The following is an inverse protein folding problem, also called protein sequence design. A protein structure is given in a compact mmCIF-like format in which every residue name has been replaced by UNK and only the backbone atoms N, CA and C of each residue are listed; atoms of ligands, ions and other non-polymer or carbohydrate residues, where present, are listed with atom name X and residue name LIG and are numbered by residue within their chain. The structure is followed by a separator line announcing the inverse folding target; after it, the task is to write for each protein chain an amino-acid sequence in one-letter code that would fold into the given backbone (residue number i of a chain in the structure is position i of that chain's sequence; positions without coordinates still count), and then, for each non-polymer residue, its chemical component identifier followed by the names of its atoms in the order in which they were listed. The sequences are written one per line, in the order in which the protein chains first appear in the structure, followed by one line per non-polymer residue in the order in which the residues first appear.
data_IF_904422390736
#
_entry.id   IF_904422390736
#
_cell.length_a   1.000
_cell.length_b   1.000
_cell.length_c   1.000
_cell.angle_alpha   90.00
_cell.angle_beta   90.00
_cell.angle_gamma   90.00
#
_symmetry.space_group_name_H-M   'P 1'
#
loop_
_entity.id
_entity.type
_entity.pdbx_description
1 polymer ?
#
# COMPACT_ATOMS: atom_id res chain seq x y z
N UNK A 1 -4.61 -8.68 -17.10
CA UNK A 1 -3.45 -8.91 -17.01
C UNK A 1 -2.94 -8.81 -18.45
N UNK A 2 -1.91 -8.19 -18.72
CA UNK A 2 -1.09 -8.47 -20.05
C UNK A 2 -0.49 -9.38 -20.17
N UNK A 3 -0.62 -10.75 -20.97
CA UNK A 3 -0.35 -11.53 -21.46
C UNK A 3 0.54 -12.14 -22.49
N UNK A 4 1.59 -11.32 -21.96
CA UNK A 4 2.80 -11.08 -22.62
C UNK A 4 3.27 -12.77 -23.49
N UNK A 5 3.46 -12.89 -24.05
CA UNK A 5 3.98 -14.29 -24.92
C UNK A 5 3.45 -15.32 -24.74
N UNK A 6 3.22 -16.76 -25.57
CA UNK A 6 2.61 -17.73 -25.25
C UNK A 6 3.98 -18.58 -24.25
N UNK A 7 3.39 -18.97 -23.46
CA UNK A 7 4.26 -19.55 -22.28
C UNK A 7 5.82 -21.22 -23.36
N UNK A 8 4.71 -21.59 -24.33
CA UNK A 8 5.17 -22.56 -25.25
C UNK A 8 5.97 -22.28 -26.63
N UNK A 9 6.25 -20.76 -27.01
CA UNK A 9 6.59 -20.21 -27.65
C UNK A 9 8.32 -19.67 -26.90
N UNK A 10 9.15 -20.52 -26.73
CA UNK A 10 10.39 -20.47 -26.08
C UNK A 10 11.37 -20.26 -27.73
N UNK A 11 10.59 -19.31 -27.91
CA UNK A 11 11.37 -18.27 -29.01
C UNK A 11 12.98 -18.08 -27.79
N UNK A 12 14.17 -18.43 -28.78
CA UNK A 12 15.82 -18.25 -27.93
C UNK A 12 16.14 -16.86 -27.51
N UNK A 13 15.42 -16.34 -26.44
CA UNK A 13 15.52 -15.38 -25.76
C UNK A 13 16.92 -15.32 -25.24
N UNK A 14 17.56 -16.80 -24.84
CA UNK A 14 18.99 -17.27 -24.49
C UNK A 14 19.64 -16.61 -25.33
N UNK A 15 19.95 -16.79 -27.16
CA UNK A 15 20.82 -16.51 -28.00
C UNK A 15 20.67 -14.78 -27.83
N UNK A 16 19.87 -14.16 -27.47
CA UNK A 16 20.06 -12.96 -27.84
C UNK A 16 19.66 -11.72 -25.85
N UNK A 17 19.50 -12.97 -24.90
CA UNK A 17 20.30 -12.44 -24.15
C UNK A 17 21.31 -12.64 -23.72
N UNK A 18 22.36 -12.86 -24.29
CA UNK A 18 23.34 -13.50 -23.58
C UNK A 18 24.33 -12.36 -24.01
N UNK A 19 23.89 -11.18 -25.16
CA UNK A 19 24.02 -10.19 -25.00
C UNK A 19 23.82 -8.58 -24.41
N UNK A 20 22.77 -8.67 -23.68
CA UNK A 20 22.39 -7.94 -23.08
C UNK A 20 22.00 -8.36 -21.44
N UNK A 21 22.60 -8.41 -20.02
CA UNK A 21 22.42 -8.63 -19.11
C UNK A 21 20.96 -8.24 -18.63
N UNK A 22 20.31 -6.88 -19.32
CA UNK A 22 19.19 -6.34 -18.43
C UNK A 22 18.17 -7.08 -19.28
N UNK A 23 18.06 -6.75 -20.49
CA UNK A 23 17.05 -7.36 -21.81
C UNK A 23 17.36 -8.93 -20.90
N UNK A 24 17.40 -9.54 -20.44
CA UNK A 24 17.60 -11.21 -19.83
C UNK A 24 16.93 -10.84 -18.52
N UNK A 25 16.94 -10.40 -17.63
CA UNK A 25 16.59 -9.81 -16.43
C UNK A 25 15.36 -9.64 -16.82
N UNK A 26 15.19 -8.37 -17.30
CA UNK A 26 13.71 -8.06 -17.86
C UNK A 26 12.81 -9.13 -17.83
N UNK A 27 12.95 -9.92 -19.60
CA UNK A 27 12.22 -10.98 -19.89
C UNK A 27 12.20 -12.38 -19.36
N UNK A 28 13.37 -12.36 -18.75
CA UNK A 28 13.43 -13.88 -17.65
C UNK A 28 12.81 -13.82 -16.39
N UNK A 29 12.82 -12.43 -15.55
CA UNK A 29 11.80 -12.17 -14.92
C UNK A 29 9.74 -12.15 -14.98
N UNK A 30 10.61 -11.89 -16.89
CA UNK A 30 8.70 -12.01 -17.41
C UNK A 30 8.34 -13.27 -17.05
N UNK A 31 9.06 -14.42 -17.82
CA UNK A 31 8.77 -15.45 -18.01
C UNK A 31 8.78 -16.42 -16.56
N UNK A 32 9.71 -15.80 -15.94
CA UNK A 32 9.25 -16.87 -14.20
C UNK A 32 8.02 -16.50 -13.25
N UNK A 33 7.29 -17.64 -14.27
CA UNK A 33 5.85 -17.65 -13.06
C UNK A 33 5.11 -17.02 -12.26
N UNK A 34 4.03 -15.93 -12.57
CA UNK A 34 2.96 -15.36 -11.60
C UNK A 34 3.46 -16.15 -10.29
N UNK A 35 3.97 -15.68 -9.19
CA UNK A 35 3.81 -16.13 -7.99
C UNK A 35 2.50 -16.09 -7.46
N UNK A 36 2.09 -17.01 -7.14
CA UNK A 36 0.46 -16.92 -6.68
C UNK A 36 -0.07 -15.83 -5.60
N UNK A 37 1.37 -14.90 -5.35
CA UNK A 37 1.42 -13.94 -4.20
C UNK A 37 1.92 -12.67 -4.47
N UNK A 38 1.55 -12.50 -5.73
CA UNK A 38 2.13 -11.24 -5.94
C UNK A 38 1.02 -10.16 -6.01
N UNK A 39 1.29 -8.99 -5.42
CA UNK A 39 -0.01 -8.05 -6.02
C UNK A 39 0.47 -6.83 -6.82
N UNK A 40 -0.66 -6.88 -8.38
CA UNK A 40 0.44 -5.64 -9.28
C UNK A 40 0.37 -4.07 -8.61
N UNK A 41 0.85 -3.44 -9.16
CA UNK A 41 0.91 -1.86 -8.62
C UNK A 41 1.61 -1.35 -10.26
N UNK A 42 1.34 -0.12 -10.37
CA UNK A 42 1.81 0.48 -11.35
C UNK A 42 2.08 2.22 -10.54
N UNK A 43 2.98 2.55 -11.78
CA UNK A 43 3.21 4.67 -11.64
C UNK A 43 2.92 4.76 -12.58
N UNK A 44 1.46 5.83 -12.53
CA UNK A 44 1.36 6.85 -13.46
C UNK A 44 1.70 7.96 -13.68
N UNK A 45 2.95 8.14 -14.47
CA UNK A 45 3.42 9.39 -14.84
C UNK A 45 2.76 10.10 -16.28
N UNK A 46 2.40 11.16 -15.91
CA UNK A 46 1.69 12.06 -16.35
C UNK A 46 2.93 13.40 -16.81
N UNK A 47 3.29 14.08 -17.89
CA UNK A 47 3.83 15.53 -18.63
C UNK A 47 3.54 15.37 -20.06
N UNK A 48 4.18 16.81 -20.16
CA UNK A 48 4.18 17.52 -21.61
C UNK A 48 4.60 16.35 -22.66
N UNK A 49 5.98 15.80 -22.52
CA UNK A 49 5.95 14.81 -23.62
C UNK A 49 7.08 14.18 -22.56
N UNK A 50 6.73 12.67 -22.76
CA UNK A 50 7.66 11.82 -22.02
C UNK A 50 8.59 10.96 -23.17
N UNK A 51 8.34 10.99 -24.05
CA UNK A 51 9.50 11.09 -25.32
C UNK A 51 10.87 11.60 -25.17
N UNK A 52 11.45 12.20 -24.05
CA UNK A 52 12.20 12.46 -23.71
C UNK A 52 13.79 11.63 -23.59
N UNK A 53 14.62 11.49 -23.68
CA UNK A 53 16.04 10.41 -23.12
C UNK A 53 16.21 10.58 -22.31
N UNK A 54 16.07 11.95 -21.56
CA UNK A 54 16.41 12.16 -20.07
C UNK A 54 15.29 11.29 -19.18
N UNK A 55 14.11 11.60 -19.63
CA UNK A 55 12.77 10.78 -18.72
C UNK A 55 12.54 9.52 -18.81
N UNK A 56 13.00 8.77 -20.06
CA UNK A 56 13.33 7.00 -19.92
C UNK A 56 14.07 6.57 -19.82
N UNK A 57 15.42 7.16 -19.59
CA UNK A 57 16.47 6.41 -18.81
C UNK A 57 16.00 6.74 -16.99
N UNK A 58 15.30 8.26 -16.87
CA UNK A 58 15.15 7.70 -15.57
C UNK A 58 13.91 7.34 -14.55
N UNK A 59 13.27 7.26 -15.71
CA UNK A 59 11.94 5.64 -15.20
C UNK A 59 13.15 4.66 -15.41
N UNK A 60 13.75 4.20 -16.29
CA UNK A 60 14.64 3.19 -16.36
C UNK A 60 15.22 2.80 -15.41
N UNK A 61 16.18 3.71 -14.55
CA UNK A 61 17.61 3.56 -13.38
C UNK A 61 15.99 4.12 -12.17
N UNK A 62 14.56 4.62 -12.13
CA UNK A 62 14.33 4.24 -11.08
C UNK A 62 13.72 2.40 -11.50
N UNK A 63 13.04 1.73 -11.91
CA UNK A 63 13.12 0.71 -12.27
C UNK A 63 14.03 -0.10 -11.50
N UNK A 64 15.24 0.02 -12.00
CA UNK A 64 16.75 -0.85 -11.92
C UNK A 64 16.55 -0.73 -10.46
N UNK A 65 16.40 0.29 -10.00
CA UNK A 65 16.47 0.56 -8.12
C UNK A 65 16.28 -0.19 -7.22
N UNK A 66 14.71 -0.48 -7.90
CA UNK A 66 13.37 -1.48 -7.17
C UNK A 66 13.65 -2.49 -7.03
N UNK A 67 14.46 -3.24 -8.00
CA UNK A 67 14.75 -4.66 -8.08
C UNK A 67 15.75 -4.95 -6.92
N UNK A 68 16.25 -4.37 -6.34
CA UNK A 68 17.10 -4.17 -4.88
C UNK A 68 16.59 -4.29 -3.61
N UNK A 69 15.53 -3.92 -3.55
CA UNK A 69 14.55 -3.52 -2.32
C UNK A 69 13.40 -4.85 -2.61
N UNK A 70 13.57 -5.64 -3.44
CA UNK A 70 12.32 -6.92 -3.36
C UNK A 70 11.15 -6.83 -4.14
N UNK A 71 11.18 -5.20 -4.69
CA UNK A 71 9.49 -4.79 -5.03
C UNK A 71 10.13 -5.33 -6.34
N UNK A 72 9.39 -6.30 -6.64
CA UNK A 72 9.84 -7.78 -7.84
C UNK A 72 9.83 -6.69 -9.24
N UNK A 73 10.79 -6.92 -9.57
CA UNK A 73 10.96 -5.92 -10.86
C UNK A 73 10.32 -7.28 -12.63
N UNK A 74 9.46 -6.96 -12.21
CA UNK A 74 8.58 -7.51 -13.37
C UNK A 74 7.98 -6.01 -14.01
N UNK A 75 8.61 -5.38 -15.32
CA UNK A 75 8.48 -4.34 -15.56
C UNK A 75 7.79 -4.34 -16.45
N UNK A 76 6.63 -5.20 -17.26
CA UNK A 76 6.38 -5.96 -18.18
C UNK A 76 5.07 -4.80 -18.91
N UNK A 77 5.34 -3.66 -18.43
CA UNK A 77 4.47 -2.95 -18.94
C UNK A 77 5.00 -1.57 -18.53
N UNK A 78 6.24 -0.94 -18.98
CA UNK A 78 6.89 0.30 -18.91
C UNK A 78 7.23 1.24 -20.38
N UNK A 79 7.40 2.31 -20.44
CA UNK A 79 8.03 3.05 -21.55
C UNK A 79 9.67 2.44 -22.10
N UNK A 80 10.38 1.99 -21.21
CA UNK A 80 11.40 1.93 -21.11
C UNK A 80 11.43 0.07 -21.98
N UNK A 81 10.75 -0.08 -21.35
CA UNK A 81 10.82 -2.03 -21.65
C UNK A 81 9.87 -1.97 -23.05
N UNK A 82 9.25 -1.45 -23.25
CA UNK A 82 8.78 -1.27 -25.07
C UNK A 82 9.61 -0.62 -25.94
N UNK A 83 10.43 0.56 -25.29
CA UNK A 83 11.29 0.94 -25.97
C UNK A 83 12.41 -0.18 -26.29
N UNK A 84 12.89 -0.21 -25.38
CA UNK A 84 14.17 -1.29 -25.52
C UNK A 84 13.64 -2.84 -26.36
N UNK A 85 12.34 -3.19 -25.75
CA UNK A 85 12.19 -4.74 -26.73
C UNK A 85 12.16 -4.24 -28.38
N UNK A 86 11.16 -3.14 -28.77
CA UNK A 86 11.04 -2.99 -30.17
C UNK A 86 12.46 -2.45 -30.85
N UNK A 87 13.52 -1.71 -30.36
CA UNK A 87 14.68 -1.95 -30.87
C UNK A 87 15.34 -2.71 -31.01
N UNK A 88 15.19 -3.45 -30.19
CA UNK A 88 16.16 -4.45 -29.92
C UNK A 88 15.54 -5.79 -31.15
N UNK A 89 14.04 -6.13 -30.95
CA UNK A 89 13.89 -6.77 -32.56
C UNK A 89 13.53 -6.24 -33.37
N UNK A 90 13.40 -4.78 -33.77
CA UNK A 90 13.90 -4.58 -35.06
C UNK A 90 15.25 -4.57 -36.06
N UNK A 91 16.48 -4.48 -34.75
CA UNK A 91 17.48 -4.32 -35.29
C UNK A 91 17.99 -5.57 -35.57
N UNK A 92 17.24 -6.77 -34.82
CA UNK A 92 17.44 -8.20 -35.07
C UNK A 92 16.73 -9.33 -36.12
N UNK A 93 15.10 -8.85 -36.28
CA UNK A 93 14.43 -9.38 -36.72
C UNK A 93 14.03 -8.54 -38.13
N UNK A 94 13.74 -8.99 -39.65
CA UNK A 94 13.26 -8.76 -40.52
C UNK A 94 11.86 -8.13 -40.58
N UNK A 95 11.20 -7.14 -41.07
CA UNK A 95 10.25 -6.53 -40.77
C UNK A 95 8.98 -6.35 -39.69
N UNK A 96 10.18 -6.09 -38.40
CA UNK A 96 9.55 -6.20 -37.31
C UNK A 96 9.26 -4.75 -36.71
N UNK A 97 8.89 -3.48 -37.71
CA UNK A 97 8.47 -2.20 -37.48
C UNK A 97 9.85 -1.07 -37.41
N UNK A 98 9.79 -0.08 -36.86
CA UNK A 98 10.57 1.07 -37.08
C UNK A 98 12.22 0.77 -35.77
N UNK A 99 13.66 0.99 -36.96
CA UNK A 99 14.39 0.65 -36.94
C UNK A 99 14.61 1.75 -36.61
N UNK A 100 15.05 2.85 -35.08
CA UNK A 100 16.09 3.83 -35.25
C UNK A 100 17.11 4.40 -35.95
N UNK A 101 17.76 4.82 -35.85
CA UNK A 101 19.21 5.63 -36.48
C UNK A 101 20.17 5.64 -35.27
N UNK A 102 19.87 6.47 -34.22
CA UNK A 102 21.07 6.67 -33.50
C UNK A 102 20.55 5.75 -31.82
N UNK A 103 21.13 5.04 -31.67
CA UNK A 103 20.62 4.37 -29.82
C UNK A 103 22.11 4.44 -29.09
N UNK A 104 21.71 4.86 -28.14
CA UNK A 104 23.03 4.83 -27.00
C UNK A 104 23.32 3.44 -26.55
N UNK A 105 24.79 3.13 -26.99
CA UNK A 105 25.30 1.75 -26.74
C UNK A 105 25.14 1.00 -25.00
N UNK A 106 24.81 1.78 -23.99
CA UNK A 106 24.78 1.45 -22.70
C UNK A 106 23.24 1.48 -22.41
N UNK A 107 22.81 2.20 -22.86
CA UNK A 107 21.07 2.44 -22.25
C UNK A 107 20.04 1.39 -23.22
N UNK A 108 20.76 1.16 -24.78
CA UNK A 108 19.43 0.62 -25.47
C UNK A 108 18.70 1.13 -25.97
N UNK A 109 18.61 2.92 -25.85
CA UNK A 109 17.92 3.91 -26.11
C UNK A 109 18.15 4.60 -27.44
N UNK A 110 17.52 4.65 -28.07
CA UNK A 110 17.03 6.37 -29.12
C UNK A 110 17.65 7.27 -28.26
N UNK A 111 18.46 7.95 -29.16
CA UNK A 111 18.82 9.25 -28.65
C UNK A 111 17.83 10.47 -28.65
N UNK A 112 17.33 10.88 -29.75
CA UNK A 112 16.45 11.30 -29.97
C UNK A 112 15.18 11.15 -30.43
N UNK A 113 14.68 12.00 -29.37
CA UNK A 113 13.24 12.32 -28.64
C UNK A 113 12.15 11.74 -30.06
N UNK A 114 12.27 12.63 -31.35
CA UNK A 114 11.67 11.80 -32.63
C UNK A 114 11.74 10.42 -32.55
N UNK A 115 13.07 10.11 -32.57
CA UNK A 115 12.95 8.56 -32.77
C UNK A 115 12.35 8.10 -31.59
N UNK A 116 12.18 8.20 -30.66
CA UNK A 116 11.75 7.37 -29.51
C UNK A 116 10.17 7.59 -29.81
N UNK A 117 9.74 8.33 -30.17
CA UNK A 117 8.49 8.92 -30.47
C UNK A 117 7.89 7.74 -31.30
N UNK A 118 8.77 7.70 -33.06
CA UNK A 118 8.42 7.19 -33.74
C UNK A 118 8.45 5.04 -33.80
N UNK A 119 9.32 4.98 -32.98
CA UNK A 119 9.46 3.65 -31.81
C UNK A 119 7.74 3.43 -30.94
N UNK A 120 7.45 4.47 -30.58
CA UNK A 120 6.49 4.02 -30.30
C UNK A 120 5.36 4.28 -30.21
N UNK A 121 5.06 5.01 -31.54
CA UNK A 121 3.79 5.55 -32.51
C UNK A 121 3.72 3.99 -33.34
N UNK A 122 5.17 3.37 -34.39
CA UNK A 122 5.33 2.03 -34.41
C UNK A 122 4.51 1.11 -33.40
N UNK A 123 4.75 0.78 -32.05
CA UNK A 123 4.48 -0.19 -31.06
C UNK A 123 2.53 -0.23 -31.21
N UNK A 124 2.12 1.20 -30.92
CA UNK A 124 0.81 1.71 -30.56
C UNK A 124 0.22 1.53 -31.77
N UNK A 125 0.15 1.53 -33.04
CA UNK A 125 -0.16 0.81 -33.99
C UNK A 125 -0.13 -0.48 -34.53
N UNK A 126 1.53 -0.90 -34.81
CA UNK A 126 1.31 -2.25 -35.51
C UNK A 126 1.67 -3.60 -34.27
N UNK A 127 2.48 -3.11 -33.41
CA UNK A 127 2.58 -3.85 -31.80
C UNK A 127 4.16 -3.99 -32.11
N UNK A 128 4.41 -5.03 -31.28
CA UNK A 128 5.99 -5.36 -31.70
C UNK A 128 5.63 -6.97 -31.75
N UNK A 129 6.22 -7.93 -32.59
CA UNK A 129 6.05 -9.04 -33.57
C UNK A 129 7.13 -9.99 -33.42
N UNK A 130 7.06 -10.91 -32.18
CA UNK A 130 8.84 -12.13 -32.81
C UNK A 130 8.75 -12.40 -33.69
N UNK A 131 10.15 -13.40 -33.68
CA UNK A 131 10.22 -14.14 -35.05
C UNK A 131 9.27 -15.11 -35.89
N UNK A 132 8.44 -15.58 -35.02
CA UNK A 132 7.16 -16.27 -35.60
C UNK A 132 6.06 -16.29 -35.46
N UNK A 133 6.14 -14.29 -36.09
CA UNK A 133 4.83 -13.58 -36.44
C UNK A 133 3.48 -13.31 -35.12
N UNK A 134 4.25 -13.90 -34.03
CA UNK A 134 3.02 -13.72 -33.37
C UNK A 134 3.77 -12.40 -32.56
N UNK A 135 2.43 -11.32 -31.40
CA UNK A 135 2.78 -10.61 -30.91
C UNK A 135 3.30 -10.27 -29.66
N UNK A 136 4.02 -9.84 -29.23
CA UNK A 136 5.59 -9.85 -28.41
C UNK A 136 4.91 -8.96 -27.60
N UNK A 137 4.54 -7.62 -28.12
CA UNK A 137 3.48 -6.33 -27.51
C UNK A 137 2.02 -5.91 -28.23
N UNK A 138 1.29 -6.82 -28.19
CA UNK A 138 0.06 -6.10 -28.55
C UNK A 138 -0.56 -4.69 -28.94
N UNK A 139 -0.96 -4.53 -30.05
CA UNK A 139 -1.43 -2.80 -29.93
C UNK A 139 -2.58 -2.13 -28.92
N UNK A 140 -3.07 -3.53 -28.12
CA UNK A 140 -3.69 -3.00 -27.29
C UNK A 140 -3.28 -3.22 -25.72
N UNK A 141 -1.94 -3.94 -25.62
CA UNK A 141 -1.08 -3.71 -24.15
C UNK A 141 -0.36 -2.28 -24.39
N UNK A 142 0.40 -1.87 -25.84
CA UNK A 142 0.70 -0.67 -25.85
C UNK A 142 -0.20 0.27 -25.52
N UNK A 143 -1.16 0.21 -26.34
CA UNK A 143 -2.22 1.36 -25.12
C UNK A 143 -2.74 1.57 -24.02
N UNK A 144 -2.35 0.25 -22.88
CA UNK A 144 -2.57 0.17 -21.74
C UNK A 144 -1.52 0.47 -20.87
N UNK A 145 -0.26 0.60 -21.61
CA UNK A 145 1.00 1.61 -21.28
C UNK A 145 1.12 2.35 -21.58
N UNK A 146 1.05 3.41 -22.78
CA UNK A 146 1.07 4.54 -22.72
C UNK A 146 -0.20 5.64 -23.59
N UNK A 147 -0.10 6.58 -23.50
CA UNK A 147 -1.40 7.53 -24.29
C UNK A 147 -0.38 8.05 -25.35
N UNK A 148 -0.66 8.42 -26.39
CA UNK A 148 0.05 9.13 -27.58
C UNK A 148 -1.49 10.14 -27.84
N UNK A 149 -0.74 11.06 -28.01
CA UNK A 149 -1.86 12.35 -28.25
C UNK A 149 -0.41 13.51 -29.10
N UNK A 150 -1.35 13.95 -30.16
CA UNK A 150 -0.37 15.00 -31.01
C UNK A 150 1.06 14.98 -31.45
N UNK A 151 1.47 13.84 -31.34
CA UNK A 151 2.92 13.28 -31.78
C UNK A 151 3.51 13.29 -30.36
N UNK A 152 2.88 13.40 -29.20
CA UNK A 152 3.86 13.01 -28.15
C UNK A 152 3.08 11.53 -27.10
N UNK A 153 3.57 11.59 -26.17
CA UNK A 153 3.40 10.38 -24.78
C UNK A 153 3.24 11.65 -23.91
N UNK A 154 1.97 11.52 -23.76
CA UNK A 154 1.44 12.45 -22.29
C UNK A 154 1.35 11.86 -21.29
N UNK A 155 0.91 10.54 -21.04
CA UNK A 155 0.97 9.83 -19.80
C UNK A 155 1.47 8.48 -20.10
N UNK A 156 2.08 7.29 -18.81
CA UNK A 156 2.90 6.35 -19.39
C UNK A 156 2.32 5.54 -18.23
N UNK A 157 2.43 4.41 -17.67
CA UNK A 157 1.89 3.67 -16.89
C UNK A 157 3.57 2.22 -16.75
N UNK A 158 4.23 2.12 -15.74
CA UNK A 158 5.20 1.40 -15.15
C UNK A 158 4.41 0.63 -14.36
N UNK A 159 4.73 -0.82 -14.77
CA UNK A 159 3.81 -1.67 -14.01
C UNK A 159 4.74 -2.88 -12.99
N UNK A 160 4.34 -2.89 -11.80
CA UNK A 160 5.14 -3.73 -10.65
C UNK A 160 4.59 -4.76 -10.03
N UNK A 161 5.16 -5.80 -9.75
CA UNK A 161 4.58 -6.77 -8.69
C UNK A 161 5.26 -6.48 -6.76
N UNK A 162 4.32 -6.53 -6.32
CA UNK A 162 4.69 -6.33 -4.82
C UNK A 162 4.69 -7.76 -4.41
N UNK A 163 6.00 -8.03 -3.63
CA UNK A 163 5.92 -9.64 -3.39
C UNK A 163 5.16 -9.53 -2.13
N UNK A 164 4.01 -10.00 -1.59
CA UNK A 164 3.18 -10.16 -0.34
C UNK A 164 4.40 -10.95 1.05
N UNK A 165 4.55 -9.59 1.79
CA UNK A 165 5.46 -9.90 3.24
C UNK A 165 4.81 -11.26 4.15
N UNK A 166 5.44 -11.92 4.73
CA UNK A 166 4.84 -12.69 5.68
C UNK A 166 4.78 -11.65 7.07
N UNK A 167 5.97 -10.80 7.71
CA UNK A 167 5.64 -10.03 8.15
C UNK A 167 5.44 -8.28 7.72
N UNK A 168 3.99 -8.12 7.78
CA UNK A 168 3.27 -7.20 6.83
C UNK A 168 3.75 -5.70 7.48
N UNK A 169 4.07 -5.60 8.66
CA UNK A 169 4.13 -3.85 9.00
C UNK A 169 5.76 -3.41 8.81
N UNK A 170 6.90 -3.85 8.99
CA UNK A 170 7.92 -3.51 8.77
C UNK A 170 8.41 -2.84 7.20
N UNK A 171 7.90 -4.27 6.77
CA UNK A 171 8.36 -4.55 5.10
C UNK A 171 7.80 -3.41 4.28
N UNK A 172 6.42 -3.51 4.69
CA UNK A 172 5.27 -2.67 4.13
C UNK A 172 6.21 -0.70 4.29
N UNK A 173 6.29 -0.60 5.43
CA UNK A 173 6.71 0.59 5.51
C UNK A 173 8.04 0.95 4.84
N UNK A 174 8.88 0.14 5.09
CA UNK A 174 9.57 -0.22 4.00
C UNK A 174 9.68 0.37 2.26
N UNK A 175 8.62 -0.39 2.07
CA UNK A 175 8.05 -0.14 0.28
C UNK A 175 7.63 0.80 0.21
N UNK A 176 6.67 0.86 1.05
CA UNK A 176 5.76 2.55 1.27
C UNK A 176 6.93 3.75 0.92
N UNK A 177 7.94 3.63 1.78
CA UNK A 177 9.01 4.30 1.76
C UNK A 177 9.61 4.90 0.04
N UNK A 178 9.91 3.99 -0.54
CA UNK A 178 11.04 3.62 -1.47
C UNK A 178 9.70 4.06 -2.59
N UNK A 179 8.59 3.29 -2.41
CA UNK A 179 7.75 4.00 -3.37
C UNK A 179 7.18 5.48 -3.50
N UNK A 180 7.40 6.29 -2.78
CA UNK A 180 7.07 7.25 -2.37
C UNK A 180 8.28 8.39 -2.72
N UNK A 181 9.89 7.45 -2.00
CA UNK A 181 10.81 8.14 -2.37
C UNK A 181 10.98 8.18 -4.35
N UNK A 182 10.88 7.33 -4.36
CA UNK A 182 10.45 6.94 -6.26
C UNK A 182 9.75 8.11 -7.16
N UNK A 183 8.46 8.03 -6.32
CA UNK A 183 7.63 8.60 -7.43
C UNK A 183 8.27 10.29 -7.23
N UNK A 184 9.04 10.65 -5.77
CA UNK A 184 9.14 12.06 -5.96
C UNK A 184 10.25 12.22 -6.56
N UNK A 185 11.24 11.38 -6.52
CA UNK A 185 12.72 11.83 -7.95
C UNK A 185 11.55 11.91 -9.24
N UNK A 186 10.75 10.83 -9.52
CA UNK A 186 10.33 11.53 -10.90
C UNK A 186 9.22 12.80 -11.06
N UNK A 187 8.61 13.20 -10.08
CA UNK A 187 8.11 14.40 -9.98
C UNK A 187 9.08 15.74 -9.67
N UNK A 188 10.45 15.51 -9.28
CA UNK A 188 11.54 16.45 -9.40
C UNK A 188 12.31 16.61 -10.71
N UNK A 189 11.74 15.88 -11.73
CA UNK A 189 12.52 16.49 -13.38
C UNK A 189 11.16 17.72 -13.79
N UNK A 190 11.57 18.26 -14.58
CA UNK A 190 10.41 19.57 -14.98
C UNK A 190 9.51 18.79 -16.24
N UNK A 191 8.37 19.26 -15.78
CA UNK A 191 7.40 18.77 -16.51
C UNK A 191 6.79 17.31 -16.37
N UNK A 192 7.39 16.56 -15.36
CA UNK A 192 6.57 15.33 -14.73
C UNK A 192 6.09 15.13 -13.71
N UNK A 193 5.09 14.46 -13.57
CA UNK A 193 4.26 14.08 -12.38
C UNK A 193 3.90 13.00 -12.21
N UNK A 194 4.14 12.19 -11.29
CA UNK A 194 4.24 10.55 -11.31
C UNK A 194 3.96 10.55 -9.72
N UNK A 195 2.81 9.33 -9.78
CA UNK A 195 1.90 8.68 -8.84
C UNK A 195 1.92 7.38 -8.82
N UNK A 196 2.08 6.92 -7.79
CA UNK A 196 2.43 5.58 -6.91
C UNK A 196 0.53 5.00 -7.22
N UNK A 197 0.00 3.91 -7.68
CA UNK A 197 -1.68 3.18 -7.47
C UNK A 197 -1.53 1.91 -8.03
N UNK A 198 -2.55 1.39 -7.52
CA UNK A 198 -2.63 -0.48 -7.80
C UNK A 198 -3.27 -0.96 -6.14
N UNK A 199 -3.66 -1.30 -5.95
CA UNK A 199 -3.84 -2.43 -4.96
C UNK A 199 -3.47 -2.51 -3.79
N UNK A 200 -2.22 -2.96 -4.31
CA UNK A 200 -0.67 -2.98 -3.15
C UNK A 200 0.07 -1.96 -2.50
N UNK A 201 -0.61 -0.55 -3.38
CA UNK A 201 0.24 0.59 -2.85
C UNK A 201 -1.43 1.05 -1.78
N UNK A 202 -2.07 1.27 -2.30
CA UNK A 202 -3.48 1.55 -1.57
C UNK A 202 -3.74 0.78 -0.60
N UNK A 203 -3.23 -0.63 -0.93
CA UNK A 203 -3.37 -1.53 0.66
C UNK A 203 -2.62 -1.40 1.51
N UNK A 204 -1.17 -0.86 1.20
CA UNK A 204 -0.18 -0.30 1.85
C UNK A 204 -0.16 1.12 2.69
N UNK A 205 -0.98 2.14 2.23
CA UNK A 205 -0.90 3.09 2.50
C UNK A 205 -2.48 2.83 3.76
N UNK A 206 -3.60 2.09 3.26
CA UNK A 206 -4.02 2.01 3.99
C UNK A 206 -3.93 1.25 5.21
N UNK A 207 -3.24 0.15 5.58
CA UNK A 207 -3.12 -0.06 6.64
C UNK A 207 -1.87 0.86 7.75
N UNK A 208 -1.34 0.93 7.01
CA UNK A 208 -0.50 2.18 7.68
C UNK A 208 -0.84 3.24 8.27
N UNK A 209 -1.78 3.72 7.38
CA UNK A 209 -2.18 5.24 7.76
C UNK A 209 -3.26 5.10 9.22
N UNK A 210 -4.13 3.81 8.80
CA UNK A 210 -4.99 3.31 10.17
C UNK A 210 -4.54 3.17 10.95
N UNK A 211 -3.05 2.69 10.98
CA UNK A 211 -2.32 1.75 12.36
C UNK A 211 -1.89 2.94 12.96
N UNK A 212 -1.30 4.25 12.43
CA UNK A 212 -0.77 5.62 12.46
C UNK A 212 -2.25 6.23 13.48
N UNK A 213 -3.15 6.23 12.29
CA UNK A 213 -3.99 7.20 13.12
C UNK A 213 -4.88 6.74 13.86
N UNK A 214 -4.97 5.36 14.11
CA UNK A 214 -5.63 4.76 15.17
C UNK A 214 -4.74 4.85 16.54
N UNK A 215 -3.33 4.99 16.36
CA UNK A 215 -2.72 5.31 17.65
C UNK A 215 -2.71 6.91 17.98
N UNK A 216 -3.05 7.76 17.43
CA UNK A 216 -3.60 8.96 17.49
C UNK A 216 -4.55 9.11 18.20
N UNK A 217 -5.61 8.27 17.29
CA UNK A 217 -7.46 9.07 17.72
C UNK A 217 -7.59 8.10 19.47
N UNK A 218 -7.02 6.94 19.46
CA UNK A 218 -6.73 6.16 20.88
C UNK A 218 -6.39 7.20 21.62
N UNK A 219 -5.41 7.96 21.78
CA UNK A 219 -4.86 8.51 22.68
C UNK A 219 -5.95 10.04 22.90
N UNK A 220 -6.20 10.35 22.02
CA UNK A 220 -7.37 11.42 22.16
C UNK A 220 -8.17 11.10 22.45
N UNK A 221 -8.74 10.27 22.41
CA UNK A 221 -10.47 9.53 23.01
C UNK A 221 -9.99 9.70 24.18
N UNK A 222 -8.75 8.91 25.07
CA UNK A 222 -8.67 8.53 26.54
C UNK A 222 -8.57 10.21 26.98
N UNK A 223 -7.80 10.96 26.57
CA UNK A 223 -8.12 12.27 27.10
C UNK A 223 -8.75 12.69 27.12
N UNK A 224 -9.86 13.12 26.03
CA UNK A 224 -11.28 13.01 26.25
C UNK A 224 -12.07 12.76 27.25
N UNK A 225 -12.04 11.58 26.86
CA UNK A 225 -12.71 10.23 28.41
C UNK A 225 -12.26 10.86 29.56
N UNK A 226 -10.88 11.09 29.78
CA UNK A 226 -10.74 12.18 31.57
C UNK A 226 -11.32 12.86 31.31
N UNK A 227 -11.81 13.96 30.51
CA UNK A 227 -11.97 15.46 30.53
C UNK A 227 -13.42 15.37 30.73
N UNK A 228 -14.20 14.09 30.31
CA UNK A 228 -15.46 14.27 30.39
C UNK A 228 -15.94 13.69 31.59
N UNK A 229 -14.58 12.58 32.22
CA UNK A 229 -14.65 12.13 34.00
C UNK A 229 -14.97 13.33 34.82
N UNK A 230 -13.67 14.56 34.43
CA UNK A 230 -13.10 15.24 35.13
C UNK A 230 -14.33 16.46 35.53
N UNK A 231 -14.91 16.54 34.36
CA UNK A 231 -16.44 17.75 34.40
C UNK A 231 -17.50 16.94 35.40
N UNK A 232 -17.81 15.63 34.84
CA UNK A 232 -18.55 15.16 35.71
C UNK A 232 -18.24 15.04 37.13
N UNK A 233 -16.91 14.21 37.84
CA UNK A 233 -16.89 14.17 38.75
C UNK A 233 -16.24 15.60 39.49
N UNK A 234 -15.56 16.16 39.34
CA UNK A 234 -15.22 17.30 40.27
C UNK A 234 -14.06 17.25 41.04
N UNK A 235 -13.24 16.02 40.73
CA UNK A 235 -12.35 15.45 41.27
C UNK A 235 -11.59 14.75 40.72
N UNK A 236 -10.13 15.58 40.55
CA UNK A 236 -8.92 15.00 40.27
C UNK A 236 -8.48 13.74 39.99
N UNK A 237 -8.59 13.05 41.42
CA UNK A 237 -8.10 11.89 42.23
C UNK A 237 -9.22 10.70 41.66
N UNK A 238 -10.47 10.99 42.08
CA UNK A 238 -11.64 10.38 41.25
C UNK A 238 -11.33 9.87 40.06
N UNK A 239 -11.19 11.00 39.19
CA UNK A 239 -11.36 10.80 37.83
C UNK A 239 -9.95 10.02 37.21
N UNK A 240 -8.90 10.48 38.18
CA UNK A 240 -7.90 9.37 37.55
C UNK A 240 -8.00 7.75 37.92
N UNK A 241 -8.61 8.00 38.99
CA UNK A 241 -9.27 6.10 39.44
C UNK A 241 -10.02 5.67 38.15
N UNK A 242 -11.36 6.41 38.01
CA UNK A 242 -12.11 6.15 36.79
C UNK A 242 -11.55 5.54 35.36
N UNK A 243 -10.51 6.63 35.65
CA UNK A 243 -10.20 6.30 34.12
C UNK A 243 -9.45 4.88 33.52
N UNK A 244 -8.25 4.65 34.90
CA UNK A 244 -7.62 4.06 35.12
C UNK A 244 -7.95 2.19 34.36
N UNK A 245 -8.91 1.95 34.65
CA UNK A 245 -9.92 0.50 34.41
C UNK A 245 -10.12 0.64 32.53
N UNK A 246 -10.06 2.02 31.55
CA UNK A 246 -10.32 1.95 30.37
C UNK A 246 -8.67 2.10 29.70
N UNK A 247 -7.70 2.80 30.68
CA UNK A 247 -6.32 2.57 30.01
C UNK A 247 -6.23 0.86 30.31
N UNK A 248 -6.51 0.21 31.30
CA UNK A 248 -6.20 -1.05 31.64
C UNK A 248 -6.82 -2.54 30.58
N UNK A 249 -8.46 -1.96 30.35
CA UNK A 249 -8.93 -2.20 28.98
C UNK A 249 -7.98 -2.48 27.53
N UNK A 250 -7.72 -0.92 26.89
CA UNK A 250 -6.82 -0.74 25.86
C UNK A 250 -5.51 -1.70 26.09
N UNK A 251 -4.81 -1.31 27.09
CA UNK A 251 -3.78 -2.30 26.78
C UNK A 251 -3.99 -3.76 26.97
N UNK A 252 -4.62 -3.90 27.49
CA UNK A 252 -5.13 -5.84 27.48
C UNK A 252 -5.33 -5.75 25.40
N UNK A 253 -6.14 -4.97 25.04
CA UNK A 253 -6.67 -5.65 23.57
C UNK A 253 -5.67 -5.51 22.80
N UNK A 254 -4.26 -4.61 22.96
CA UNK A 254 -3.52 -4.28 22.25
C UNK A 254 -2.33 -5.69 22.64
N UNK A 255 -2.53 -6.52 23.43
CA UNK A 255 -1.43 -7.42 24.17
C UNK A 255 -2.54 -8.51 23.69
N UNK A 256 -3.63 -8.39 23.78
CA UNK A 256 -4.14 -9.91 23.59
C UNK A 256 -3.99 -10.06 22.08
N UNK A 257 -4.14 -8.94 20.95
CA UNK A 257 -3.69 -8.68 19.82
C UNK A 257 -2.14 -9.39 19.23
N UNK A 258 -1.42 -8.59 19.98
CA UNK A 258 -0.10 -9.40 19.80
C UNK A 258 0.08 -10.94 20.01
N UNK A 259 -0.33 -11.27 21.19
CA UNK A 259 -0.81 -12.57 21.52
C UNK A 259 -1.48 -13.79 20.43
N UNK A 260 -2.13 -13.12 19.85
CA UNK A 260 -3.20 -13.78 19.15
C UNK A 260 -2.85 -13.56 17.55
N UNK A 261 -1.37 -12.84 17.05
CA UNK A 261 -1.04 -12.75 16.06
C UNK A 261 -2.38 -11.61 15.21
N UNK A 262 -3.40 -11.25 16.03
CA UNK A 262 -4.41 -10.45 15.18
C UNK A 262 -3.40 -9.25 14.65
N UNK A 263 -3.75 -8.71 13.56
CA UNK A 263 -3.08 -7.53 12.76
C UNK A 263 -4.38 -6.54 12.91
N UNK A 264 -4.02 -4.63 12.98
CA UNK A 264 -4.62 -4.04 13.21
C UNK A 264 -5.86 -3.86 12.17
N UNK A 265 -6.56 -4.04 11.81
CA UNK A 265 -7.91 -3.37 10.91
C UNK A 265 -8.82 -2.63 11.45
N UNK A 266 -9.70 -2.31 10.39
CA UNK A 266 -10.06 -1.28 10.39
C UNK A 266 -11.65 -1.54 11.75
N UNK A 267 -11.90 -3.31 11.68
CA UNK A 267 -12.68 -4.06 12.71
C UNK A 267 -12.21 -4.13 14.16
N UNK A 268 -10.89 -4.12 14.16
CA UNK A 268 -10.33 -3.49 15.40
C UNK A 268 -10.19 -2.43 16.19
N UNK A 269 -9.98 -1.70 15.22
CA UNK A 269 -10.36 -0.50 15.62
C UNK A 269 -11.31 0.01 15.79
N UNK A 270 -12.29 -0.19 15.45
CA UNK A 270 -13.91 -0.14 15.62
C UNK A 270 -14.27 -0.86 17.10
N UNK A 271 -13.87 -1.78 17.36
CA UNK A 271 -14.12 -2.81 18.60
C UNK A 271 -13.41 -1.74 20.05
N UNK A 272 -12.10 -1.84 19.27
CA UNK A 272 -11.20 -0.50 20.34
C UNK A 272 -11.61 0.50 20.69
N UNK A 273 -12.70 1.19 20.04
CA UNK A 273 -12.93 2.35 20.30
C UNK A 273 -14.44 2.52 21.38
N UNK A 274 -15.42 0.91 20.65
CA UNK A 274 -16.55 0.38 21.32
C UNK A 274 -15.92 0.48 22.69
N UNK A 275 -15.48 -0.58 23.28
CA UNK A 275 -14.48 -0.73 24.52
C UNK A 275 -14.00 0.53 25.60
N UNK A 276 -13.64 1.34 25.09
CA UNK A 276 -13.08 2.61 25.64
C UNK A 276 -14.34 3.03 26.07
N UNK A 277 -15.46 3.25 25.21
CA UNK A 277 -16.54 4.32 25.07
C UNK A 277 -17.81 3.55 26.66
N UNK A 278 -17.84 2.25 26.39
CA UNK A 278 -18.42 0.74 27.27
C UNK A 278 -17.87 0.81 28.67
N UNK A 279 -16.75 0.93 28.57
CA UNK A 279 -15.68 0.96 29.81
C UNK A 279 -15.78 2.33 30.73
N UNK A 280 -15.48 3.18 30.10
CA UNK A 280 -15.69 4.92 30.55
C UNK A 280 -17.11 4.73 31.49
N UNK A 281 -18.61 4.78 30.73
CA UNK A 281 -19.37 4.84 30.70
C UNK A 281 -19.40 3.65 32.39
N UNK A 282 -19.40 1.98 32.39
CA UNK A 282 -19.46 1.56 33.14
C UNK A 282 -18.84 2.23 34.82
N UNK A 283 -17.79 2.38 34.48
CA UNK A 283 -16.61 3.09 35.51
C UNK A 283 -17.22 4.51 35.98
N UNK A 284 -17.98 5.45 35.29
CA UNK A 284 -18.72 6.36 35.72
C UNK A 284 -19.99 5.76 36.39
N UNK A 285 -20.63 5.35 36.21
CA UNK A 285 -21.72 4.47 36.98
C UNK A 285 -21.65 4.10 38.53
N UNK A 286 -19.97 2.89 38.31
CA UNK A 286 -19.58 2.68 39.38
C UNK A 286 -19.32 3.59 40.71
N UNK A 287 -18.46 4.62 40.24
CA UNK A 287 -17.80 5.35 41.04
C UNK A 287 -19.10 6.43 41.58
N UNK A 288 -20.01 6.76 40.54
CA UNK A 288 -20.95 7.61 40.93
C UNK A 288 -22.27 6.85 42.13
N UNK A 289 -22.21 5.63 41.95
CA UNK A 289 -22.98 4.49 42.82
C UNK A 289 -22.14 4.55 44.57
N UNK A 290 -20.69 4.91 44.46
CA UNK A 290 -19.77 4.65 45.66
C UNK A 290 -19.80 6.01 46.05
N UNK A 291 -20.02 7.14 45.57
CA UNK A 291 -20.06 8.15 46.05
C UNK A 291 -21.66 8.65 46.84
N UNK A 292 -22.68 8.48 45.91
CA UNK A 292 -23.82 8.32 46.76
C UNK A 292 -23.91 7.00 47.83
N UNK A 293 -23.36 6.25 48.14
CA UNK A 293 -23.37 5.33 49.08
C UNK A 293 -23.19 5.84 50.26
N UNK A 294 -21.53 6.74 50.03
CA UNK A 294 -20.75 6.82 51.05
C UNK A 294 -21.92 8.51 51.33
N UNK A 295 -22.49 9.42 50.87
CA UNK A 295 -22.95 10.83 51.25
C UNK A 295 -24.32 9.67 52.05
N UNK A 296 -24.86 9.05 52.21
CA UNK A 296 -26.36 8.11 52.02
C UNK A 296 -25.95 7.77 53.72
N UNK A 297 -24.83 7.55 53.76
CA UNK A 297 -24.23 7.14 55.18
C UNK A 297 -22.24 7.76 55.30
N UNK A 298 -21.90 8.75 55.71
CA UNK A 298 -21.19 9.40 55.69
C UNK A 298 -20.75 9.16 56.95
N UNK A 299 -20.51 8.07 57.82
CA UNK A 299 -19.86 7.86 58.74
C UNK A 299 -19.96 6.05 58.99
N UNK A 300 -19.90 5.04 57.60
CA UNK A 300 -20.11 4.07 57.57
C UNK A 300 -18.34 3.62 57.08
N UNK A 301 -18.59 2.15 56.91
CA UNK A 301 -16.86 1.77 56.39
C UNK A 301 -16.71 2.11 54.85
N UNK A 302 -15.38 2.11 54.61
CA UNK A 302 -15.56 1.84 52.96
C UNK A 302 -16.30 0.59 52.45
N UNK A 303 -15.87 -0.11 53.39
CA UNK A 303 -16.38 -1.93 52.80
C UNK A 303 -17.90 -1.43 52.71
N UNK A 304 -18.27 -1.08 52.88
CA UNK A 304 -20.03 -0.99 53.34
C UNK A 304 -20.39 -0.50 52.04
N UNK A 305 -19.87 0.60 51.74
CA UNK A 305 -20.35 1.54 50.24
C UNK A 305 -19.89 1.03 49.08
N UNK A 306 -18.92 0.19 49.16
CA UNK A 306 -18.52 -0.82 47.88
C UNK A 306 -19.49 -2.13 48.32
N UNK A 307 -19.64 -2.76 49.02
CA UNK A 307 -20.53 -3.56 49.32
C UNK A 307 -21.98 -3.21 48.44
N UNK A 308 -22.70 -2.22 48.85
CA UNK A 308 -23.93 -1.64 48.77
C UNK A 308 -23.89 -1.22 46.88
N UNK A 309 -22.87 -0.35 46.76
CA UNK A 309 -22.57 -0.16 45.28
C UNK A 309 -22.03 -1.39 44.49
N UNK A 310 -22.05 -2.41 44.75
CA UNK A 310 -21.62 -3.87 44.20
C UNK A 310 -22.95 -4.65 43.78
N UNK A 311 -23.78 -4.51 44.84
CA UNK A 311 -24.44 -5.44 44.87
C UNK A 311 -25.80 -4.59 44.07
N UNK A 312 -25.93 -3.15 44.07
CA UNK A 312 -26.87 -2.52 43.44
C UNK A 312 -26.45 -2.12 42.19
N UNK A 313 -25.37 -1.59 41.34
CA UNK A 313 -24.95 -1.44 40.88
C UNK A 313 -24.11 -2.38 40.03
N UNK A 314 -23.20 -2.85 40.49
CA UNK A 314 -22.09 -3.89 39.84
C UNK A 314 -23.21 -4.97 39.34
N UNK A 315 -24.75 -5.65 39.71
CA UNK A 315 -25.17 -6.46 38.89
C UNK A 315 -25.25 -6.04 37.41
N UNK A 316 -26.04 -4.84 37.91
CA UNK A 316 -26.57 -4.25 36.69
C UNK A 316 -25.56 -3.75 35.56
N UNK A 317 -24.90 -3.91 35.54
CA UNK A 317 -23.66 -3.51 34.88
C UNK A 317 -22.82 -4.72 34.29
N UNK A 318 -22.99 -5.62 35.04
CA UNK A 318 -22.26 -7.30 34.77
C UNK A 318 -23.30 -7.68 34.03
N UNK A 319 -24.74 -7.38 33.81
CA UNK A 319 -25.74 -8.10 33.19
C UNK A 319 -25.34 -7.13 31.73
N UNK A 320 -25.75 -5.63 31.70
CA UNK A 320 -25.37 -5.23 30.84
C UNK A 320 -23.98 -5.45 29.72
N UNK A 321 -23.08 -5.67 30.56
CA UNK A 321 -21.55 -6.60 29.61
C UNK A 321 -21.54 -7.21 28.99
N UNK A 322 -22.50 -8.26 29.79
CA UNK A 322 -22.80 -9.54 29.31
C UNK A 322 -23.88 -9.87 28.40
N UNK A 323 -24.84 -8.89 28.32
CA UNK A 323 -25.47 -8.35 27.00
C UNK A 323 -25.08 -7.90 26.02
N UNK A 324 -24.16 -6.91 26.00
CA UNK A 324 -22.97 -6.63 25.05
C UNK A 324 -22.15 -7.77 24.30
N UNK A 325 -21.58 -8.01 25.12
CA UNK A 325 -20.79 -9.15 24.90
C UNK A 325 -21.34 -10.49 24.29
N UNK A 326 -22.29 -10.88 24.11
CA UNK A 326 -23.28 -11.59 23.46
C UNK A 326 -23.65 -11.13 21.99
N UNK A 327 -24.20 -9.69 21.92
CA UNK A 327 -24.50 -8.83 20.60
C UNK A 327 -23.20 -8.77 20.27
N UNK A 328 -22.10 -8.97 20.18
CA UNK A 328 -20.57 -9.07 19.28
C UNK A 328 -20.54 -10.62 18.61
N UNK A 329 -20.96 -11.54 19.54
CA UNK A 329 -20.88 -12.90 19.29
C UNK A 329 -21.52 -13.26 18.20
N UNK A 330 -23.09 -12.87 17.92
CA UNK A 330 -23.91 -12.62 16.77
C UNK A 330 -23.08 -12.35 15.61
#
# INVERSE_FOLDING_TARGET
PIVIGNPESTFDVKEYADNDSRFIQTVIIGQSTFTEQGEPGYYLIEGDNLCTYETIVEIDNLEESMVEYNISGRWLGSLPYVIRTQVLLATNVENTGYVPKTVDPLTGFPISSEEIYKVLEDVYRNGTINLEGTFYISPSDARGIYLLEDGKVTMARSWFEVERPDDIYGLMKEQKKLLDKSSAELNSMDGVSAQVAGLSYERYVYVLEITDSFQESLSVAIALAFLIVLFVLRDLRLSLITILPVVAITLWLRGGMVLTGTSINIVTVQISSLAIGLGVDYAIHMVQRVREARFENPYGAQEEWMKESLDETGNNVAMSAFTDFVGFMV
#
